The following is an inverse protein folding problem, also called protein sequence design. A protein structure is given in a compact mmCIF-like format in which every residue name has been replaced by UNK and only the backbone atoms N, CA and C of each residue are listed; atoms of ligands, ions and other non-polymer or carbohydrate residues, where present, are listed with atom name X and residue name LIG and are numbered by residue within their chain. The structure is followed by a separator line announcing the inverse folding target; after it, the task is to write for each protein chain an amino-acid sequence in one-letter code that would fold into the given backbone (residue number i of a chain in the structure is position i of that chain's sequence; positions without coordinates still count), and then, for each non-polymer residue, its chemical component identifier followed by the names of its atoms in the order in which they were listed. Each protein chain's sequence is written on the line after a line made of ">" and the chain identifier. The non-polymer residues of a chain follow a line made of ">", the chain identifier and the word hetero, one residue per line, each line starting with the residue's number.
data_IF_706663339229
#
_entry.id   IF_706663339229
#
_cell.length_a   1.000
_cell.length_b   1.000
_cell.length_c   1.000
_cell.angle_alpha   90.00
_cell.angle_beta   90.00
_cell.angle_gamma   90.00
#
_symmetry.space_group_name_H-M   'P 1'
#
loop_
_entity.id
_entity.type
_entity.pdbx_description
1 polymer ?
#
# COMPACT_ATOMS: atom_id res chain seq x y z
N UNK A 1 22.10 17.64 -2.70
CA UNK A 1 22.06 16.80 -3.34
C UNK A 1 21.63 15.57 -2.41
N UNK A 2 22.56 15.04 -1.15
CA UNK A 2 22.01 14.10 -0.38
C UNK A 2 20.97 13.63 0.24
N UNK A 3 20.26 15.51 0.73
CA UNK A 3 19.21 15.30 1.68
C UNK A 3 17.67 14.85 0.88
N UNK A 4 17.83 14.87 -0.42
CA UNK A 4 16.41 14.54 -1.21
C UNK A 4 16.51 13.40 -1.21
N UNK A 5 17.86 12.38 -2.10
CA UNK A 5 17.96 11.30 -1.67
C UNK A 5 17.27 9.94 -0.55
N UNK A 6 17.80 10.81 0.23
CA UNK A 6 17.32 9.48 1.48
C UNK A 6 16.38 10.12 2.11
N UNK A 7 15.52 10.76 1.45
CA UNK A 7 13.67 11.39 2.10
C UNK A 7 13.08 10.48 1.33
N UNK A 8 13.63 10.01 0.09
CA UNK A 8 12.79 8.88 -1.09
C UNK A 8 12.97 7.61 -0.58
N UNK A 9 14.34 7.65 -0.25
CA UNK A 9 14.82 5.97 0.32
C UNK A 9 14.28 5.69 2.07
N UNK A 10 13.68 6.69 2.83
CA UNK A 10 12.98 6.24 4.04
C UNK A 10 11.51 6.33 3.56
N UNK A 11 10.82 6.56 2.35
CA UNK A 11 9.52 6.49 2.35
C UNK A 11 9.04 5.30 1.61
N UNK A 12 10.37 4.80 0.59
CA UNK A 12 10.00 3.44 0.14
C UNK A 12 10.59 2.55 1.35
N UNK A 13 11.59 2.84 2.03
CA UNK A 13 12.00 1.73 3.13
C UNK A 13 10.72 1.66 4.00
N UNK A 14 9.90 2.15 4.34
CA UNK A 14 8.59 2.21 4.68
C UNK A 14 7.54 1.57 3.93
N UNK A 15 7.11 1.29 3.01
CA UNK A 15 6.38 0.59 1.97
C UNK A 15 6.68 -0.87 1.87
N UNK A 16 8.22 -0.83 2.40
CA UNK A 16 8.43 -2.46 1.92
C UNK A 16 8.33 -2.95 3.10
N UNK A 17 8.51 -2.04 4.49
CA UNK A 17 8.51 -2.89 5.78
C UNK A 17 6.63 -3.42 6.27
N UNK A 18 6.32 -2.08 5.33
CA UNK A 18 4.44 -2.39 5.97
C UNK A 18 3.97 -3.77 5.34
N UNK A 19 4.87 -4.25 3.44
CA UNK A 19 3.99 -4.91 2.91
C UNK A 19 4.71 -6.07 3.49
N UNK A 20 6.07 -6.33 3.80
CA UNK A 20 6.64 -7.79 4.27
C UNK A 20 5.71 -8.14 5.91
N UNK A 21 5.21 -6.92 6.57
CA UNK A 21 4.82 -6.81 7.72
C UNK A 21 3.29 -7.69 7.34
N UNK A 22 2.63 -7.03 6.20
CA UNK A 22 1.44 -7.24 5.52
C UNK A 22 1.29 -8.99 5.13
N UNK A 23 2.48 -9.29 4.46
CA UNK A 23 2.13 -10.77 3.93
C UNK A 23 2.52 -12.01 5.07
N UNK A 24 3.16 -11.08 6.39
CA UNK A 24 3.05 -12.15 7.80
C UNK A 24 2.13 -12.29 8.07
N UNK A 25 1.34 -11.21 8.11
CA UNK A 25 -0.20 -11.27 8.66
C UNK A 25 -0.74 -12.16 7.81
N UNK A 26 -0.90 -11.86 6.66
CA UNK A 26 -1.74 -12.51 5.66
C UNK A 26 -2.03 -14.32 5.70
N UNK A 27 -0.65 -14.43 5.59
CA UNK A 27 -0.10 -15.68 6.13
C UNK A 27 -0.52 -16.18 7.57
N UNK A 28 -0.34 -15.58 8.21
CA UNK A 28 -0.92 -15.93 9.41
C UNK A 28 -2.22 -15.87 9.89
N UNK A 29 -2.84 -15.25 9.48
CA UNK A 29 -4.41 -15.22 9.56
C UNK A 29 -5.31 -16.43 8.31
N UNK A 30 -4.39 -17.09 7.68
CA UNK A 30 -4.82 -18.11 6.86
C UNK A 30 -5.15 -19.41 8.25
N UNK A 31 -6.40 -19.97 7.90
CA UNK A 31 -7.09 -19.58 6.21
C UNK A 31 -8.41 -18.83 6.92
N UNK A 32 -8.56 -17.98 7.97
CA UNK A 32 -9.59 -16.84 8.52
C UNK A 32 -10.16 -16.40 7.77
N UNK A 33 -11.02 -16.26 6.79
CA UNK A 33 -11.61 -15.03 5.51
C UNK A 33 -11.84 -14.13 5.93
N UNK A 34 -12.45 -14.21 6.73
CA UNK A 34 -12.48 -12.58 7.40
C UNK A 34 -10.98 -11.77 7.93
N UNK A 35 -10.75 -12.67 8.42
CA UNK A 35 -9.47 -11.76 9.04
C UNK A 35 -8.35 -11.03 8.00
N UNK A 36 -8.26 -12.14 6.90
CA UNK A 36 -7.76 -11.81 5.29
C UNK A 36 -8.64 -10.60 4.98
N UNK A 37 -9.97 -10.46 4.60
CA UNK A 37 -10.05 -9.56 4.01
C UNK A 37 -10.49 -7.89 4.61
N UNK A 38 -10.22 -8.14 6.21
CA UNK A 38 -10.25 -6.77 6.75
C UNK A 38 -8.64 -6.35 6.68
N UNK A 39 -7.42 -7.11 6.52
CA UNK A 39 -6.34 -7.07 6.18
C UNK A 39 -5.63 -6.28 4.97
N UNK A 40 -6.37 -7.13 4.23
CA UNK A 40 -6.95 -6.82 3.02
C UNK A 40 -6.98 -4.92 2.76
N UNK A 41 -8.07 -4.73 2.98
CA UNK A 41 -8.74 -3.49 3.40
C UNK A 41 -7.77 -2.70 3.82
N UNK A 42 -7.56 -2.80 5.18
CA UNK A 42 -6.22 -2.17 5.84
C UNK A 42 -5.22 -1.66 5.01
N UNK A 43 -4.74 -2.61 3.76
CA UNK A 43 -3.57 -2.42 3.09
C UNK A 43 -3.92 -1.44 1.53
N UNK A 44 -4.68 -1.75 1.60
CA UNK A 44 -5.57 -0.63 0.42
C UNK A 44 -5.36 0.87 0.87
N UNK A 45 -6.19 1.10 1.90
CA UNK A 45 -5.93 2.41 2.86
C UNK A 45 -5.01 3.15 3.12
N UNK A 46 -3.85 2.04 3.58
CA UNK A 46 -2.49 2.32 3.63
C UNK A 46 -1.56 2.86 2.72
N UNK A 47 -1.82 1.71 1.57
CA UNK A 47 -0.75 2.34 0.40
C UNK A 47 -1.58 3.15 -0.16
N UNK A 48 -3.32 3.32 -0.31
CA UNK A 48 -3.19 5.00 -0.56
C UNK A 48 -2.67 5.81 -0.37
N UNK A 49 -3.10 6.56 1.39
CA UNK A 49 -2.39 7.15 1.95
C UNK A 49 -0.93 7.36 1.52
N UNK A 50 -0.26 6.30 1.73
CA UNK A 50 1.31 6.45 1.41
C UNK A 50 1.77 7.05 0.13
N UNK A 51 0.61 6.60 -1.40
CA UNK A 51 1.22 7.43 -2.24
C UNK A 51 0.96 8.53 -1.90
N UNK A 52 -0.59 8.88 -1.61
CA UNK A 52 -0.62 10.53 -1.57
C UNK A 52 0.60 11.45 -0.88
N UNK A 53 0.48 10.70 0.50
CA UNK A 53 1.87 11.58 0.72
C UNK A 53 3.14 11.79 0.65
N UNK A 54 3.42 10.51 -0.29
CA UNK A 54 4.16 10.81 -0.62
C UNK A 54 5.03 11.68 -2.00
N UNK A 55 3.90 11.52 -2.66
CA UNK A 55 4.08 12.64 -3.84
C UNK A 55 3.45 13.83 -3.50
N UNK A 56 2.64 13.82 -2.29
CA UNK A 56 2.35 15.65 -1.90
C UNK A 56 3.97 16.13 -1.55
N UNK A 57 4.83 15.37 -0.65
CA UNK A 57 6.21 15.88 -1.04
C UNK A 57 7.14 16.17 -1.60
N UNK A 58 6.64 15.94 -3.11
CA UNK A 58 7.04 16.10 -4.34
C UNK A 58 7.39 16.81 -5.34
N UNK A 59 5.68 17.74 -4.20
CA UNK A 59 5.45 19.02 -5.68
C UNK A 59 4.40 18.72 -7.10
N UNK A 60 4.35 17.01 -7.22
CA UNK A 60 3.68 17.01 -8.29
C UNK A 60 2.17 16.08 -7.92
N UNK A 61 1.29 16.57 -6.93
CA UNK A 61 0.45 16.16 -7.01
C UNK A 61 -1.25 16.23 -8.29
N UNK A 62 -0.94 15.17 -9.15
CA UNK A 62 -1.42 15.46 -10.40
C UNK A 62 -2.78 14.58 -10.07
N UNK A 63 -4.03 14.79 -10.01
CA UNK A 63 -5.25 13.94 -10.30
C UNK A 63 -5.02 12.74 -10.72
N UNK A 64 -4.27 12.20 -11.70
CA UNK A 64 -3.35 11.39 -12.59
C UNK A 64 -3.14 10.35 -11.45
N UNK A 65 -1.93 10.97 -10.63
CA UNK A 65 -1.47 10.12 -9.73
C UNK A 65 -2.04 9.48 -8.83
N UNK A 66 -3.03 10.20 -8.60
CA UNK A 66 -4.15 9.88 -7.38
C UNK A 66 -5.00 8.57 -7.99
N UNK A 67 -5.42 8.66 -8.90
CA UNK A 67 -6.30 7.79 -9.63
C UNK A 67 -5.37 6.25 -10.18
N UNK A 68 -3.75 6.40 -10.68
CA UNK A 68 -2.84 5.29 -10.22
C UNK A 68 -2.99 4.49 -8.96
N UNK A 69 -2.75 5.65 -8.23
CA UNK A 69 -2.67 4.81 -7.06
C UNK A 69 -4.12 4.46 -6.37
N UNK A 70 -5.06 4.85 -6.91
CA UNK A 70 -6.55 4.31 -6.41
C UNK A 70 -6.83 3.09 -6.92
N UNK A 71 -6.20 2.98 -8.29
CA UNK A 71 -6.58 1.93 -9.29
C UNK A 71 -5.41 0.88 -8.47
N UNK A 72 -4.75 0.71 -8.80
CA UNK A 72 -4.01 -0.33 -8.03
C UNK A 72 -4.02 -0.51 -6.91
N UNK A 73 -4.58 -0.18 -5.71
CA UNK A 73 -4.66 -0.09 -4.26
C UNK A 73 -6.42 -1.32 -4.46
N UNK A 74 -7.11 -0.90 -5.46
CA UNK A 74 -8.15 -1.60 -5.65
C UNK A 74 -8.07 -2.51 -6.11
N UNK A 75 -7.36 -2.83 -7.32
CA UNK A 75 -7.00 -4.28 -7.81
C UNK A 75 -6.44 -5.02 -7.05
N UNK A 76 -5.22 -4.68 -6.78
CA UNK A 76 -4.92 -5.57 -5.99
C UNK A 76 -5.59 -6.28 -4.77
N UNK A 77 -6.41 -5.36 -4.12
CA UNK A 77 -7.63 -5.90 -2.81
C UNK A 77 -8.77 -6.35 -3.60
N UNK A 78 -8.77 -6.23 -4.63
CA UNK A 78 -10.07 -7.48 -5.60
C UNK A 78 -9.49 -8.40 -5.57
N UNK A 79 -8.23 -8.60 -6.49
CA UNK A 79 -7.68 -10.06 -6.82
C UNK A 79 -7.56 -11.04 -5.29
N UNK A 80 -6.66 -10.21 -4.33
CA UNK A 80 -6.53 -10.79 -3.12
C UNK A 80 -7.91 -11.29 -2.70
N UNK A 81 -9.00 -10.32 -2.70
CA UNK A 81 -10.25 -10.97 -2.33
C UNK A 81 -11.03 -11.87 -3.12
N UNK A 82 -10.79 -12.04 -4.43
CA UNK A 82 -11.19 -13.42 -5.13
C UNK A 82 -10.28 -14.76 -4.37
N UNK A 83 -8.80 -14.68 -4.65
CA UNK A 83 -8.30 -15.49 -3.67
C UNK A 83 -8.60 -15.59 -2.40
N UNK A 84 -9.02 -14.99 -1.38
CA UNK A 84 -10.08 -15.22 0.27
C UNK A 84 -11.18 -15.75 -0.07
N UNK A 85 -11.94 -15.61 -1.45
CA UNK A 85 -13.34 -16.60 -1.56
C UNK A 85 -13.02 -18.37 -2.04
#
# INVERSE_FOLDING_TARGET
>A
MYKQFHQHLLAYGFIVVVLVGFSALFLRAWPDRETQRLLIACLMFLYFGWGIVTHTKTKQLTLHVVLEYLSVSLLAGVLLGLVTI
#
